data_IF_188515775558
#
_entry.id   IF_188515775558
#
_cell.length_a   1.000
_cell.length_b   1.000
_cell.length_c   1.000
_cell.angle_alpha   90.00
_cell.angle_beta   90.00
_cell.angle_gamma   90.00
#
_symmetry.space_group_name_H-M   'P 1'
#
loop_
_entity.id
_entity.type
_entity.pdbx_description
1 polymer ?
#
# COMPACT_ATOMS: atom_id res chain seq x y z
N UNK A 1 -4.25 -11.30 -14.72
CA UNK A 1 -3.13 -10.96 -13.96
C UNK A 1 -2.58 -11.85 -13.25
N UNK A 2 -1.48 -11.91 -13.29
CA UNK A 2 -0.59 -12.93 -12.09
C UNK A 2 0.32 -12.45 -11.29
N UNK A 3 0.15 -12.64 -10.05
CA UNK A 3 1.23 -11.63 -8.96
C UNK A 3 2.67 -12.39 -9.00
N UNK A 4 3.60 -11.24 -9.39
CA UNK A 4 4.92 -11.87 -9.70
C UNK A 4 5.54 -12.69 -8.03
N UNK A 5 4.95 -12.95 -6.95
CA UNK A 5 5.31 -13.02 -5.71
C UNK A 5 4.79 -14.29 -5.59
N UNK A 6 3.56 -13.95 -5.32
CA UNK A 6 2.73 -15.76 -5.12
C UNK A 6 2.09 -16.42 -5.76
N UNK A 7 2.76 -16.01 -6.94
CA UNK A 7 2.02 -16.58 -8.73
C UNK A 7 0.22 -16.98 -8.74
N UNK A 8 -0.01 -16.29 -7.70
CA UNK A 8 -1.75 -16.20 -7.56
C UNK A 8 -2.32 -15.38 -9.05
N UNK A 9 -3.18 -16.17 -9.82
CA UNK A 9 -4.05 -14.48 -10.70
C UNK A 9 -5.27 -14.40 -9.86
N UNK A 10 -4.75 -12.91 -9.82
CA UNK A 10 -5.83 -11.76 -9.65
C UNK A 10 -6.45 -11.38 -10.87
N UNK A 11 -8.02 -11.31 -10.52
CA UNK A 11 -9.20 -10.94 -11.70
C UNK A 11 -8.66 -9.04 -11.50
N UNK A 12 -8.69 -9.37 -13.02
CA UNK A 12 -8.25 -7.37 -13.63
C UNK A 12 -9.23 -7.15 -14.48
N UNK A 13 -9.99 -5.95 -14.28
CA UNK A 13 -10.58 -5.57 -15.13
C UNK A 13 -9.85 -5.15 -16.24
N UNK A 14 -10.26 -4.42 -17.97
CA UNK A 14 -9.89 -4.97 -18.95
C UNK A 14 -8.88 -3.51 -19.00
N UNK A 15 -9.18 -2.59 -18.68
CA UNK A 15 -8.14 -1.26 -18.57
C UNK A 15 -7.43 -0.89 -17.26
N UNK A 16 -7.49 -2.10 -15.92
CA UNK A 16 -6.48 -1.63 -14.95
C UNK A 16 -5.89 -2.84 -14.07
N UNK A 17 -4.65 -2.41 -13.59
CA UNK A 17 -4.33 -3.21 -12.28
C UNK A 17 -4.53 -2.93 -11.08
N UNK A 18 -5.91 -2.14 -10.78
CA UNK A 18 -5.75 -1.77 -9.18
C UNK A 18 -6.19 -2.68 -8.18
N UNK A 19 -6.35 -3.78 -8.67
CA UNK A 19 -6.55 -5.33 -8.48
C UNK A 19 -5.09 -6.22 -7.73
N UNK A 20 -4.48 -5.66 -8.93
CA UNK A 20 -2.95 -6.40 -8.29
C UNK A 20 -2.19 -5.50 -7.45
N UNK A 21 -2.39 -4.20 -7.87
CA UNK A 21 -2.05 -3.05 -6.70
C UNK A 21 -2.41 -3.57 -5.37
N UNK A 22 -3.36 -3.32 -5.15
CA UNK A 22 -4.30 -4.10 -3.72
C UNK A 22 -3.74 -4.94 -3.33
N UNK A 23 -3.35 -6.18 -4.26
CA UNK A 23 -3.12 -7.44 -3.54
C UNK A 23 -1.85 -7.60 -3.10
N UNK A 24 -0.75 -6.88 -3.97
CA UNK A 24 0.37 -6.65 -3.61
C UNK A 24 0.92 -5.43 -2.62
N UNK A 25 0.43 -4.13 -2.26
CA UNK A 25 0.48 -3.10 -1.62
C UNK A 25 -0.35 -3.63 -0.01
N UNK A 26 -1.98 -3.98 -0.56
CA UNK A 26 -2.84 -3.93 0.38
C UNK A 26 -4.01 -2.95 0.41
N UNK A 27 -5.09 -2.87 1.36
CA UNK A 27 -6.37 -2.16 1.08
C UNK A 27 -6.56 -1.22 2.09
N UNK A 28 -6.70 -0.10 1.38
CA UNK A 28 -6.93 0.81 2.99
C UNK A 28 -8.69 0.96 3.17
N UNK A 29 -9.34 0.37 2.53
CA UNK A 29 -10.81 -0.11 2.83
C UNK A 29 -10.73 -1.17 4.38
N UNK A 30 -11.79 -0.73 5.15
CA UNK A 30 -11.90 -1.10 6.11
C UNK A 30 -12.66 -2.95 5.38
N UNK A 31 -12.35 -3.73 6.46
CA UNK A 31 -12.48 -5.20 6.06
C UNK A 31 -11.60 -5.87 4.57
N UNK A 32 -10.50 -5.19 4.75
CA UNK A 32 -9.95 -6.03 2.99
C UNK A 32 -8.52 -5.94 3.68
N UNK A 33 -8.07 -6.98 3.04
CA UNK A 33 -6.71 -6.86 3.64
C UNK A 33 -5.55 -5.95 3.00
N UNK A 34 -5.24 -5.15 4.65
CA UNK A 34 -4.16 -3.96 4.13
C UNK A 34 -2.80 -4.88 4.22
N UNK A 35 -2.81 -5.91 4.58
CA UNK A 35 -1.11 -6.38 4.53
C UNK A 35 -0.57 -6.59 2.82
N UNK A 36 -1.55 -6.88 2.38
CA UNK A 36 -0.88 -6.86 0.74
C UNK A 36 -0.71 -8.62 0.81
N UNK A 37 0.26 -8.82 -0.13
CA UNK A 37 0.55 -10.12 -0.30
C UNK A 37 1.28 -10.78 0.51
N UNK A 38 1.15 -11.77 1.04
CA UNK A 38 1.87 -13.00 2.01
C UNK A 38 3.08 -13.24 1.49
N UNK A 39 3.42 -13.42 0.12
CA UNK A 39 5.01 -13.27 -0.01
C UNK A 39 5.86 -12.32 -0.36
N UNK A 40 5.42 -11.32 0.20
CA UNK A 40 5.77 -10.03 0.11
C UNK A 40 7.61 -10.23 0.89
N UNK A 41 7.31 -10.41 1.46
CA UNK A 41 8.42 -10.89 2.83
C UNK A 41 9.57 -11.72 2.34
N UNK A 42 9.16 -12.93 1.44
CA UNK A 42 10.24 -13.60 0.23
C UNK A 42 10.65 -12.56 -0.35
N UNK A 43 10.15 -11.76 -0.92
CA UNK A 43 10.18 -10.75 -2.83
C UNK A 43 11.29 -9.90 -1.39
N UNK A 44 11.09 -9.44 -0.55
CA UNK A 44 12.06 -8.31 0.46
C UNK A 44 13.37 -9.15 0.43
N UNK A 45 13.11 -10.53 1.02
CA UNK A 45 14.10 -11.30 1.74
C UNK A 45 15.35 -11.67 0.16
N UNK A 46 14.42 -11.78 -0.99
CA UNK A 46 15.52 -11.88 -2.15
C UNK A 46 15.89 -10.59 -3.01
N UNK A 47 15.76 -9.62 -2.04
CA UNK A 47 16.57 -8.30 -2.16
C UNK A 47 15.77 -6.94 -2.95
N UNK A 48 14.47 -7.23 -3.57
CA UNK A 48 13.31 -6.38 -3.87
C UNK A 48 13.13 -5.32 -2.48
N UNK A 49 13.47 -3.90 -2.76
CA UNK A 49 13.01 -2.73 -2.45
C UNK A 49 11.73 -2.32 -2.82
N UNK A 50 10.94 -2.95 -1.48
CA UNK A 50 9.59 -2.36 -1.96
C UNK A 50 8.73 -1.28 -0.95
N UNK A 51 7.89 -0.18 -1.43
CA UNK A 51 7.13 0.53 -0.49
C UNK A 51 6.45 -0.32 0.57
N UNK A 52 6.43 0.71 1.81
CA UNK A 52 5.69 0.14 2.31
C UNK A 52 4.22 -0.86 1.73
N UNK A 53 3.69 -1.40 3.15
CA UNK A 53 2.24 -2.16 3.10
C UNK A 53 1.41 -0.80 3.25
N UNK A 54 0.53 -0.72 2.78
CA UNK A 54 -0.99 0.28 3.44
C UNK A 54 -1.19 0.01 5.05
N UNK A 55 -0.46 -1.36 5.69
CA UNK A 55 -0.76 -1.32 6.84
C UNK A 55 0.52 -0.43 7.51
N UNK A 56 1.67 -1.04 6.65
CA UNK A 56 3.36 -0.24 7.30
C UNK A 56 2.80 1.72 7.41
N UNK A 57 2.15 2.16 6.10
CA UNK A 57 2.33 3.16 5.83
C UNK A 57 1.21 3.89 7.03
N UNK A 58 0.05 3.05 7.00
CA UNK A 58 -0.98 3.60 8.42
C UNK A 58 -0.26 3.28 9.72
N UNK A 59 0.48 2.38 10.08
CA UNK A 59 1.40 2.80 11.48
C UNK A 59 2.65 3.65 11.63
N UNK A 60 3.45 3.94 10.22
CA UNK A 60 4.57 5.16 10.49
C UNK A 60 3.09 6.15 10.38
N UNK A 61 1.98 6.51 10.19
CA UNK A 61 0.98 7.86 9.89
C UNK A 61 0.64 7.95 11.55
N UNK A 62 0.35 7.04 12.26
CA UNK A 62 0.30 6.70 13.58
C UNK A 62 1.33 7.08 14.97
N UNK A 63 2.83 6.77 14.20
CA UNK A 63 3.95 7.24 14.90
C UNK A 63 4.40 8.45 14.49
N UNK A 64 4.05 8.82 13.31
CA UNK A 64 4.40 10.45 12.57
C UNK A 64 3.00 11.57 13.32
N UNK A 65 2.15 10.98 14.02
CA UNK A 65 1.17 12.22 14.67
C UNK A 65 1.62 12.10 16.46
N UNK A 66 2.34 11.03 16.73
CA UNK A 66 2.82 11.03 18.20
C UNK A 66 4.20 12.44 18.44
N UNK A 67 4.54 12.74 17.13
CA UNK A 67 5.08 13.82 16.87
C UNK A 67 4.12 15.36 16.43
N UNK A 68 4.52 16.37 17.33
CA UNK A 68 3.66 17.27 16.99
C UNK A 68 3.51 17.84 15.40
N UNK A 69 2.28 17.67 14.98
CA UNK A 69 1.99 18.40 13.60
C UNK A 69 1.69 19.98 13.81
N UNK A 70 3.40 20.50 13.53
CA UNK A 70 3.64 21.72 12.82
C UNK A 70 3.39 21.68 11.25
N UNK A 71 2.56 22.41 10.99
CA UNK A 71 2.84 22.74 9.22
C UNK A 71 1.36 21.67 8.37
N UNK A 72 0.60 21.79 7.86
CA UNK A 72 0.03 21.47 6.57
C UNK A 72 -1.41 22.23 6.32
N UNK A 73 -1.40 23.97 6.79
CA UNK A 73 -2.67 24.15 5.97
C UNK A 73 -2.20 25.44 5.04
N UNK A 74 -1.79 24.86 4.25
CA UNK A 74 -1.63 26.29 3.02
C UNK A 74 -3.11 26.65 2.50
N UNK A 75 -3.81 26.96 2.84
CA UNK A 75 -4.98 27.48 1.75
C UNK A 75 -4.27 28.21 0.44
N UNK A 76 -5.18 27.83 -0.37
CA UNK A 76 -5.29 28.28 -1.62
C UNK A 76 -6.37 29.06 -1.77
N UNK A 77 -5.89 30.14 -1.08
CA UNK A 77 -6.78 31.36 -2.15
C UNK A 77 -6.26 31.26 -3.46
N UNK A 78 -7.41 31.38 -3.89
CA UNK A 78 -7.63 31.81 -5.45
C UNK A 78 -7.77 32.89 -5.78
N UNK A 79 -6.83 33.76 -6.58
CA UNK A 79 -6.88 35.09 -6.96
C UNK A 79 -7.79 35.21 -8.60
#
# INVERSE_FOLDING_TARGET
>A
MTCSWCKKEVRVSGSSLSNLQTHCDGSRQAGRNSHGCAKRHDAITAGAKLPPTVHEEEKLNILRKDGTITNYFRSNQKV
#
